data_IF_105902736224
#
_entry.id   IF_105902736224
#
_cell.length_a   1.000
_cell.length_b   1.000
_cell.length_c   1.000
_cell.angle_alpha   90.00
_cell.angle_beta   90.00
_cell.angle_gamma   90.00
#
_symmetry.space_group_name_H-M   'P 1'
#
loop_
_entity.id
_entity.type
_entity.pdbx_description
1 polymer ?
#
# COMPACT_ATOMS: atom_id res chain seq x y z
N UNK A 1 -15.93 31.13 16.00
CA UNK A 1 -15.52 30.62 14.49
C UNK A 1 -15.75 29.52 14.26
N UNK A 2 -16.95 28.45 13.55
CA UNK A 2 -16.78 27.16 13.70
C UNK A 2 -16.00 26.81 12.66
N UNK A 3 -14.46 26.37 12.43
CA UNK A 3 -14.21 25.71 11.12
C UNK A 3 -15.12 25.00 10.67
N UNK A 4 -15.55 25.59 9.05
CA UNK A 4 -15.78 24.47 8.51
C UNK A 4 -14.52 23.23 7.83
N UNK A 5 -15.12 22.19 8.58
CA UNK A 5 -14.61 20.59 8.31
C UNK A 5 -14.61 20.59 6.74
N UNK A 6 -13.33 21.24 6.45
CA UNK A 6 -13.03 20.66 4.64
C UNK A 6 -13.46 19.32 4.70
N UNK A 7 -14.68 18.97 3.65
CA UNK A 7 -14.65 17.18 3.21
C UNK A 7 -13.62 16.83 2.80
N UNK A 8 -13.27 15.52 3.31
CA UNK A 8 -11.99 14.94 2.49
C UNK A 8 -11.86 14.60 1.17
N UNK A 9 -10.92 15.28 0.65
CA UNK A 9 -10.69 14.96 -0.86
C UNK A 9 -10.09 14.04 -0.96
N UNK A 10 -8.80 13.29 -0.73
CA UNK A 10 -7.73 12.75 -0.70
C UNK A 10 -7.94 11.84 0.53
N UNK A 11 -8.28 10.43 -0.15
CA UNK A 11 -8.69 9.45 1.37
C UNK A 11 -7.99 8.48 0.46
N UNK A 12 -6.96 8.12 1.55
CA UNK A 12 -6.22 6.71 1.68
C UNK A 12 -6.98 5.67 2.11
N UNK A 13 -7.03 4.55 1.66
CA UNK A 13 -8.28 2.98 2.11
C UNK A 13 -6.81 2.14 2.74
N UNK A 14 -6.77 1.69 4.00
CA UNK A 14 -5.50 0.98 3.90
C UNK A 14 -5.73 -0.47 4.63
N UNK A 15 -4.94 -1.45 4.85
CA UNK A 15 -4.64 -2.66 5.57
C UNK A 15 -4.24 -3.77 5.00
N UNK A 16 -3.75 -4.78 6.01
CA UNK A 16 -3.04 -5.80 5.15
C UNK A 16 -3.42 -6.61 4.22
N UNK A 17 -2.50 -7.28 3.41
CA UNK A 17 -3.28 -7.93 2.30
C UNK A 17 -4.42 -8.79 2.73
N UNK A 18 -5.06 -8.69 1.71
CA UNK A 18 -6.87 -9.45 2.08
C UNK A 18 -7.20 -8.66 2.78
N UNK A 19 -7.37 -7.48 2.83
CA UNK A 19 -7.86 -6.64 4.21
C UNK A 19 -9.39 -6.86 3.02
N UNK A 20 -9.41 -5.84 1.83
CA UNK A 20 -10.49 -5.61 0.83
C UNK A 20 -10.80 -4.09 0.38
N UNK A 21 -9.12 -3.29 0.80
CA UNK A 21 -9.32 -2.26 0.45
C UNK A 21 -9.36 -1.86 -0.96
N UNK A 22 -9.09 -2.27 -2.59
CA UNK A 22 -9.11 -2.59 -3.38
C UNK A 22 -10.86 -2.42 -3.68
N UNK A 23 -11.61 -3.38 -3.18
CA UNK A 23 -13.03 -3.46 -3.44
C UNK A 23 -13.99 -2.54 -2.39
N UNK A 24 -13.39 -1.70 -2.07
CA UNK A 24 -13.43 -1.04 -0.88
C UNK A 24 -13.38 0.82 -1.64
N UNK A 25 -12.22 0.78 -1.85
CA UNK A 25 -12.59 1.78 -2.85
C UNK A 25 -13.02 1.56 -4.22
N UNK A 26 -13.12 1.05 -4.75
CA UNK A 26 -14.29 0.36 -5.80
C UNK A 26 -15.46 1.16 -5.62
N UNK A 27 -16.14 0.74 -4.56
CA UNK A 27 -17.17 0.68 -4.34
C UNK A 27 -17.45 1.95 -4.12
N UNK A 28 -16.68 2.87 -3.34
CA UNK A 28 -16.51 4.14 -3.03
C UNK A 28 -16.77 5.10 -4.23
N UNK A 29 -15.28 4.30 -5.00
CA UNK A 29 -15.13 5.14 -6.56
C UNK A 29 -16.81 5.41 -7.31
N UNK A 30 -17.40 4.72 -7.26
CA UNK A 30 -18.72 4.47 -8.46
C UNK A 30 -19.90 5.21 -7.23
N UNK A 31 -19.79 5.32 -6.08
CA UNK A 31 -21.09 6.09 -5.33
C UNK A 31 -20.51 7.54 -5.12
N UNK A 32 -19.20 7.83 -5.19
CA UNK A 32 -18.85 9.57 -4.97
C UNK A 32 -18.31 10.36 -6.18
N UNK A 33 -18.45 9.25 -7.53
CA UNK A 33 -18.00 9.93 -8.85
C UNK A 33 -16.23 10.26 -8.61
N UNK A 34 -15.94 9.30 -7.74
CA UNK A 34 -14.67 9.55 -7.46
C UNK A 34 -13.15 9.05 -8.71
N UNK A 35 -12.23 9.27 -8.31
CA UNK A 35 -10.96 8.95 -8.81
C UNK A 35 -10.44 7.58 -8.03
N UNK A 36 -10.51 6.73 -8.51
CA UNK A 36 -10.10 5.59 -8.10
C UNK A 36 -8.41 5.06 -8.74
N UNK A 37 -7.75 5.01 -7.28
CA UNK A 37 -6.01 4.89 -7.76
C UNK A 37 -5.64 3.27 -7.05
N UNK A 38 -5.38 2.31 -7.52
CA UNK A 38 -5.36 1.28 -7.42
C UNK A 38 -3.72 0.57 -7.45
N UNK A 39 -3.08 0.12 -6.44
CA UNK A 39 -1.63 -0.42 -6.33
C UNK A 39 -1.80 -1.49 -7.54
N UNK A 40 -0.46 -1.26 -8.35
CA UNK A 40 -0.55 -2.38 -9.70
C UNK A 40 0.71 -3.34 -9.39
N UNK A 41 0.56 -4.18 -8.14
CA UNK A 41 1.02 -5.57 -7.58
C UNK A 41 1.19 -6.50 -8.90
N UNK A 42 1.03 -6.17 -9.44
CA UNK A 42 1.66 -7.35 -10.84
C UNK A 42 2.60 -7.00 -12.18
N UNK A 43 2.54 -5.69 -12.32
CA UNK A 43 3.57 -4.70 -12.92
C UNK A 43 5.04 -5.07 -11.83
N UNK A 44 4.88 -5.96 -11.01
CA UNK A 44 6.49 -5.63 -10.72
C UNK A 44 7.05 -6.98 -11.00
N UNK A 45 8.11 -6.85 -11.53
CA UNK A 45 8.36 -7.57 -12.50
C UNK A 45 9.55 -9.39 -11.32
N UNK A 46 9.56 -8.51 -10.11
CA UNK A 46 10.47 -8.92 -8.67
C UNK A 46 9.26 -10.06 -7.94
N UNK A 47 7.71 -9.75 -7.99
CA UNK A 47 6.79 -10.08 -7.13
C UNK A 47 6.92 -11.51 -6.59
N UNK A 48 7.31 -12.20 -8.03
CA UNK A 48 6.85 -13.89 -7.84
C UNK A 48 8.11 -14.61 -7.18
N UNK A 49 9.24 -13.77 -7.69
CA UNK A 49 10.80 -13.80 -6.79
C UNK A 49 10.71 -13.80 -5.44
N UNK A 50 10.46 -12.65 -4.94
CA UNK A 50 9.94 -12.43 -3.65
C UNK A 50 9.46 -12.86 -3.26
N UNK A 51 7.91 -14.09 -3.42
CA UNK A 51 7.78 -15.00 -2.70
C UNK A 51 8.35 -16.41 -2.45
N UNK A 52 9.42 -16.52 -2.99
CA UNK A 52 9.94 -17.88 -3.50
C UNK A 52 11.27 -17.57 -2.79
N UNK A 53 11.98 -16.57 -2.85
CA UNK A 53 13.28 -16.26 -2.12
C UNK A 53 13.27 -14.71 -1.66
N UNK A 54 12.48 -14.00 -0.19
CA UNK A 54 12.77 -13.08 0.09
C UNK A 54 13.70 -12.16 0.15
N UNK A 55 15.20 -13.25 0.28
CA UNK A 55 16.48 -12.70 0.87
C UNK A 55 17.03 -11.87 -0.53
N UNK A 56 16.72 -12.70 -1.43
CA UNK A 56 17.72 -12.26 -2.72
C UNK A 56 16.91 -11.68 -3.17
N UNK A 57 15.56 -11.08 -2.98
CA UNK A 57 14.81 -10.42 -4.11
C UNK A 57 13.82 -9.42 -3.25
N UNK A 58 13.94 -9.18 -2.11
CA UNK A 58 13.38 -7.95 -1.16
C UNK A 58 13.68 -7.17 -1.19
N UNK A 59 14.93 -6.58 -1.40
CA UNK A 59 15.10 -4.99 -2.09
C UNK A 59 14.57 -4.70 -3.26
N UNK A 60 14.72 -5.23 -4.45
CA UNK A 60 14.69 -5.32 -5.59
C UNK A 60 13.11 -5.39 -5.73
N UNK A 61 12.42 -5.99 -5.00
CA UNK A 61 10.83 -5.76 -5.31
C UNK A 61 10.43 -4.72 -4.03
N UNK A 62 11.24 -4.19 -3.34
CA UNK A 62 10.44 -3.15 -2.47
C UNK A 62 10.93 -1.57 -2.72
N UNK A 63 11.70 -1.62 -3.25
CA UNK A 63 12.25 -0.54 -4.12
C UNK A 63 11.42 -0.29 -5.50
N UNK A 64 11.31 -1.30 -6.26
CA UNK A 64 10.03 -1.47 -7.24
C UNK A 64 8.67 -0.89 -6.95
N UNK A 65 8.15 -1.32 -5.66
CA UNK A 65 6.91 -0.68 -4.96
C UNK A 65 7.32 0.58 -4.22
N UNK A 66 8.58 1.13 -3.98
CA UNK A 66 8.65 2.50 -3.41
C UNK A 66 8.39 3.77 -4.64
N UNK A 67 9.26 3.13 -5.76
CA UNK A 67 8.99 4.11 -6.91
C UNK A 67 7.79 4.28 -7.89
N UNK A 68 7.41 3.01 -8.18
CA UNK A 68 5.81 3.27 -8.37
C UNK A 68 4.76 3.97 -7.36
N UNK A 69 5.16 3.60 -6.53
CA UNK A 69 3.97 4.43 -5.73
C UNK A 69 4.70 6.24 -5.71
N UNK A 70 5.60 6.30 -5.83
CA UNK A 70 6.04 7.68 -5.45
C UNK A 70 5.27 8.21 -7.29
N UNK A 71 5.78 7.40 -8.31
CA UNK A 71 5.42 8.38 -9.72
C UNK A 71 3.95 8.39 -10.03
N UNK A 72 2.91 7.52 -9.35
CA UNK A 72 1.53 7.52 -9.24
C UNK A 72 1.15 8.77 -8.26
N UNK A 73 1.91 8.55 -7.16
CA UNK A 73 1.66 10.47 -6.22
C UNK A 73 2.32 11.24 -6.51
N UNK A 74 2.76 11.55 -8.03
CA UNK A 74 3.71 12.57 -8.41
C UNK A 74 2.64 13.08 -9.61
N UNK A 75 1.89 12.02 -10.29
CA UNK A 75 1.37 12.18 -11.01
C UNK A 75 -0.24 12.76 -10.75
N UNK A 76 -0.47 12.29 -9.55
CA UNK A 76 -1.66 12.79 -8.73
C UNK A 76 -1.40 14.17 -8.29
N UNK A 77 -0.26 14.63 -7.83
CA UNK A 77 0.03 15.99 -7.08
C UNK A 77 0.36 16.96 -8.63
N UNK A 78 0.42 16.37 -9.69
CA UNK A 78 0.18 17.08 -11.34
C UNK A 78 -1.11 17.50 -11.87
N UNK A 79 -2.27 16.59 -11.07
CA UNK A 79 -3.46 16.63 -11.23
C UNK A 79 -4.37 17.73 -10.38
N UNK A 80 -5.19 18.52 -11.01
CA UNK A 80 -6.04 19.08 -9.85
C UNK A 80 -6.50 17.90 -8.94
N UNK A 81 -5.93 17.77 -7.45
CA UNK A 81 -6.59 17.10 -6.69
C UNK A 81 -7.59 17.60 -5.80
N UNK A 82 -7.72 19.05 -6.35
CA UNK A 82 -9.23 19.45 -5.54
C UNK A 82 -9.98 19.68 -6.37
N UNK A 83 -10.03 19.39 -7.91
CA UNK A 83 -11.01 19.24 -9.07
C UNK A 83 -12.53 17.97 -8.61
N UNK A 84 -11.65 16.58 -8.35
CA UNK A 84 -12.64 15.86 -7.79
C UNK A 84 -12.23 14.62 -6.09
N UNK A 85 -13.06 13.83 -5.77
CA UNK A 85 -12.66 13.10 -5.15
C UNK A 85 -11.16 12.21 -5.23
N UNK A 86 -10.50 11.75 -4.61
CA UNK A 86 -9.50 11.08 -4.68
C UNK A 86 -9.34 9.63 -4.21
N UNK A 87 -9.04 8.61 -4.20
CA UNK A 87 -9.41 7.01 -3.61
C UNK A 87 -8.45 6.22 -4.12
N UNK A 88 -7.14 6.35 -2.76
CA UNK A 88 -5.99 5.47 -3.18
C UNK A 88 -5.99 4.03 -2.13
N UNK A 89 -6.06 2.88 -2.97
CA UNK A 89 -6.19 1.31 -1.95
C UNK A 89 -4.44 1.57 -1.24
N UNK A 90 -4.05 2.41 -0.97
CA UNK A 90 -2.48 2.61 -0.10
C UNK A 90 -2.12 4.08 0.19
N UNK A 91 -1.60 4.16 1.02
CA UNK A 91 -0.62 5.01 1.75
C UNK A 91 0.29 4.74 1.61
N UNK A 92 1.42 5.79 1.31
CA UNK A 92 2.46 5.87 0.95
C UNK A 92 3.91 5.14 1.94
N UNK A 93 3.34 5.73 2.85
CA UNK A 93 3.98 5.49 4.14
C UNK A 93 3.96 3.77 4.68
N UNK A 94 3.42 2.99 4.09
CA UNK A 94 3.06 1.57 4.71
C UNK A 94 4.57 1.13 4.01
N UNK A 95 4.50 1.33 2.33
CA UNK A 95 6.28 0.85 2.43
C UNK A 95 7.49 0.69 3.07
N UNK A 96 7.88 1.77 3.87
CA UNK A 96 8.51 1.46 5.05
C UNK A 96 7.79 0.16 5.79
N UNK A 97 6.77 0.23 5.76
CA UNK A 97 6.31 -1.29 6.99
C UNK A 97 6.95 -2.53 5.99
N UNK A 98 6.64 -2.81 5.10
CA UNK A 98 7.15 -4.00 4.19
C UNK A 98 8.68 -3.81 4.37
N UNK A 99 9.37 -3.05 3.63
CA UNK A 99 10.76 -2.83 4.04
C UNK A 99 11.42 -3.02 5.08
N UNK A 100 10.57 -2.88 6.32
CA UNK A 100 11.16 -3.16 8.02
C UNK A 100 11.09 -4.32 7.99
N UNK A 101 9.97 -5.19 7.14
CA UNK A 101 9.68 -6.52 7.10
C UNK A 101 10.83 -7.63 6.54
N UNK A 102 10.75 -6.65 5.38
CA UNK A 102 11.79 -7.48 4.41
C UNK A 102 13.15 -7.78 3.94
N UNK A 103 14.02 -6.21 4.82
CA UNK A 103 15.04 -5.90 4.62
C UNK A 103 15.86 -6.28 5.73
N UNK A 104 17.04 -6.40 5.11
CA UNK A 104 18.29 -6.65 6.90
C UNK A 104 19.12 -5.40 6.61
N UNK A 105 19.75 -5.09 7.35
CA UNK A 105 20.74 -4.05 7.54
C UNK A 105 21.33 -3.42 6.52
N UNK A 106 22.16 -3.57 5.93
CA UNK A 106 22.35 -2.28 4.63
C UNK A 106 21.23 -2.05 3.88
N UNK A 107 20.40 -3.03 3.22
CA UNK A 107 19.65 -3.10 2.47
C UNK A 107 18.33 -1.91 2.89
N UNK A 108 17.92 -2.31 3.94
CA UNK A 108 17.44 -1.47 5.06
C UNK A 108 17.74 0.05 4.86
N UNK A 109 18.88 0.24 5.44
CA UNK A 109 19.78 1.95 5.27
C UNK A 109 19.76 2.26 3.74
N UNK A 110 19.89 1.61 2.76
CA UNK A 110 19.96 2.31 1.66
C UNK A 110 18.20 2.78 0.85
N UNK A 111 17.57 1.61 1.14
CA UNK A 111 15.48 1.61 1.33
C UNK A 111 15.29 3.25 2.13
N UNK A 112 15.62 3.11 3.56
CA UNK A 112 15.65 4.66 3.86
C UNK A 112 16.19 5.19 3.11
N UNK A 113 17.12 5.83 3.08
CA UNK A 113 17.84 6.92 2.19
C UNK A 113 17.13 7.32 0.98
N UNK A 114 16.28 6.00 0.29
CA UNK A 114 15.78 6.54 -0.87
C UNK A 114 14.56 6.78 -0.67
N UNK A 115 14.11 6.16 0.35
CA UNK A 115 12.48 6.62 0.98
C UNK A 115 12.54 8.27 1.72
N UNK A 116 13.63 8.91 2.10
CA UNK A 116 13.25 9.63 2.96
C UNK A 116 13.68 10.89 1.58
N UNK A 117 14.78 10.97 0.35
CA UNK A 117 14.64 11.80 -0.39
C UNK A 117 13.28 11.82 -1.30
N UNK A 118 12.21 10.87 -1.30
CA UNK A 118 10.97 10.62 -1.90
C UNK A 118 10.30 11.26 -1.17
N UNK A 119 9.99 10.76 -0.13
CA UNK A 119 8.64 11.20 0.92
C UNK A 119 8.38 12.45 0.99
N UNK A 120 9.08 13.67 0.93
CA UNK A 120 8.77 15.04 1.24
C UNK A 120 8.05 15.50 0.41
N UNK A 121 7.68 14.90 -0.90
CA UNK A 121 7.35 15.43 -2.08
C UNK A 121 5.79 15.04 -1.73
N UNK A 122 5.88 13.74 -1.58
CA UNK A 122 4.15 13.05 -1.94
C UNK A 122 3.33 13.52 -0.74
N UNK A 123 2.04 14.18 -1.43
CA UNK A 123 1.24 14.27 -0.68
C UNK A 123 0.25 14.11 -0.09
N UNK A 124 -0.19 14.02 1.06
CA UNK A 124 -0.95 13.56 2.31
C UNK A 124 -2.33 13.64 2.07
N UNK A 125 -2.79 11.87 2.41
CA UNK A 125 -4.58 11.95 2.80
C UNK A 125 -4.64 12.97 3.43
N UNK A 126 -5.98 13.51 3.31
CA UNK A 126 -7.21 14.02 4.12
C UNK A 126 -7.97 12.85 5.10
N UNK A 127 -7.76 12.13 5.01
CA UNK A 127 -8.46 10.70 5.61
C UNK A 127 -7.30 9.66 5.64
N UNK A 128 -7.68 8.87 6.45
CA UNK A 128 -7.24 7.38 6.15
C UNK A 128 -8.04 6.33 6.78
N UNK A 129 -8.49 5.38 5.66
CA UNK A 129 -9.83 4.57 6.39
C UNK A 129 -8.43 3.33 6.81
N UNK A 130 -8.43 2.55 7.46
CA UNK A 130 -8.17 1.39 8.17
C UNK A 130 -9.16 0.38 8.10
N UNK A 131 -8.63 -1.06 7.73
CA UNK A 131 -9.46 -2.14 7.56
C UNK A 131 -8.52 -2.66 8.22
N UNK A 132 -9.15 -2.76 9.77
CA UNK A 132 -8.56 -3.89 10.53
C UNK A 132 -9.38 -5.41 10.19
N UNK A 133 -8.63 -6.61 10.19
CA UNK A 133 -9.46 -8.11 10.01
C UNK A 133 -8.16 -9.01 10.09
N UNK A 134 -8.65 -9.90 11.10
CA UNK A 134 -8.15 -11.33 11.66
C UNK A 134 -7.44 -12.13 10.56
N UNK A 135 -5.80 -12.68 10.53
CA UNK A 135 -5.00 -12.87 10.03
C UNK A 135 -6.17 -14.76 9.18
N UNK A 136 -6.94 -15.19 10.19
CA UNK A 136 -7.61 -16.21 9.29
C UNK A 136 -8.42 -15.60 8.17
N UNK A 137 -9.40 -14.62 8.24
CA UNK A 137 -9.85 -14.00 7.21
C UNK A 137 -8.93 -13.40 6.28
N UNK A 138 -8.20 -12.72 6.57
CA UNK A 138 -6.74 -12.57 5.53
C UNK A 138 -6.40 -13.80 4.26
N UNK A 139 -6.08 -14.80 5.86
CA UNK A 139 -5.33 -15.88 4.89
C UNK A 139 -6.68 -16.47 3.59
N UNK A 140 -8.00 -16.86 4.43
CA UNK A 140 -9.06 -17.05 3.32
C UNK A 140 -9.47 -16.30 2.17
N UNK A 141 -9.22 -15.39 2.15
CA UNK A 141 -9.23 -14.14 1.09
C UNK A 141 -8.27 -14.25 -0.06
N UNK A 142 -6.65 -14.41 0.64
CA UNK A 142 -5.86 -14.81 -0.50
C UNK A 142 -5.58 -15.70 -0.83
N UNK A 143 -5.85 -17.27 -0.58
CA UNK A 143 -6.22 -18.45 -1.10
C UNK A 143 -7.02 -18.35 -1.96
N UNK A 144 -8.44 -17.58 -1.79
CA UNK A 144 -9.68 -17.20 -2.47
C UNK A 144 -9.17 -16.70 -3.85
N UNK A 145 -8.84 -15.42 -3.71
CA UNK A 145 -8.31 -14.60 -4.60
C UNK A 145 -6.87 -15.60 -5.80
N UNK A 146 -6.15 -16.63 -5.27
CA UNK A 146 -6.05 -17.51 -6.36
C UNK A 146 -4.38 -16.72 -7.25
N UNK A 147 -3.44 -15.41 -6.41
CA UNK A 147 -2.75 -15.24 -7.18
C UNK A 147 -2.02 -15.98 -7.45
N UNK A 148 -1.19 -16.77 -8.62
CA UNK A 148 0.14 -17.59 -8.83
C UNK A 148 0.95 -17.10 -8.25
N UNK A 149 1.63 -16.45 -7.13
CA UNK A 149 2.78 -15.78 -6.93
C UNK A 149 2.38 -15.70 -5.44
N UNK A 150 1.00 -15.46 -4.95
CA UNK A 150 0.80 -15.59 -3.59
C UNK A 150 0.38 -17.13 -2.71
N UNK A 151 0.75 -18.22 -3.99
CA UNK A 151 1.09 -19.13 -3.82
C UNK A 151 2.34 -20.01 -2.67
N UNK A 152 3.09 -19.40 -2.96
CA UNK A 152 4.44 -19.33 -2.31
C UNK A 152 4.63 -18.08 -0.58
N UNK A 153 3.37 -18.00 -0.86
CA UNK A 153 3.74 -16.70 0.85
C UNK A 153 3.86 -17.86 2.28
N UNK A 154 4.76 -17.06 2.66
CA UNK A 154 4.75 -17.90 3.85
C UNK A 154 3.56 -17.60 5.19
N UNK A 155 2.74 -18.68 5.23
CA UNK A 155 1.94 -18.32 6.23
C UNK A 155 1.92 -17.41 7.29
N UNK A 156 3.43 -17.00 8.15
CA UNK A 156 3.74 -17.10 9.10
C UNK A 156 3.47 -15.31 8.76
N UNK A 157 4.39 -15.13 7.68
CA UNK A 157 4.43 -14.18 7.22
C UNK A 157 2.65 -13.10 7.07
N UNK A 158 2.26 -13.17 6.52
CA UNK A 158 1.40 -12.63 6.54
C UNK A 158 0.49 -12.34 7.98
N UNK A 159 0.55 -13.15 8.81
CA UNK A 159 0.21 -12.70 10.37
C UNK A 159 1.52 -11.58 10.98
N UNK A 160 2.83 -11.58 10.39
CA UNK A 160 3.62 -10.90 11.00
C UNK A 160 3.30 -9.20 10.49
N UNK A 161 2.72 -9.36 8.98
CA UNK A 161 2.45 -8.06 8.21
C UNK A 161 0.63 -7.58 8.54
N UNK A 162 0.20 -8.34 9.09
CA UNK A 162 -0.85 -7.88 9.81
C UNK A 162 -0.80 -7.26 11.38
N UNK A 163 0.21 -7.83 12.13
CA UNK A 163 0.68 -7.27 13.61
C UNK A 163 1.43 -6.25 13.11
N UNK A 164 2.01 -5.84 12.43
CA UNK A 164 2.71 -4.78 12.20
C UNK A 164 2.19 -3.57 11.40
N UNK A 165 0.94 -4.01 11.01
CA UNK A 165 -0.39 -3.11 10.35
C UNK A 165 -0.80 -1.86 11.56
N UNK A 166 -1.02 -3.39 12.52
CA UNK A 166 -2.08 -3.03 14.06
C UNK A 166 -1.26 -2.52 14.86
N UNK A 167 -0.25 -2.26 14.66
CA UNK A 167 0.94 -1.37 15.85
C UNK A 167 1.18 -0.21 15.22
N UNK A 168 1.08 0.02 13.57
CA UNK A 168 1.12 1.13 12.96
C UNK A 168 -0.16 2.05 12.98
N UNK A 169 -0.91 1.40 13.07
CA UNK A 169 -2.35 2.74 13.32
C UNK A 169 -3.28 2.27 14.40
#
# INVERSE_FOLDING_TARGET
MTAQLLEPRFIAVEGCIGAGKTSLVGLLGEQFDAQVIREMDEENPFISKFYQDRESFGFQAQVFFLLNRYNQYMELAQRDLFSSVVLVDYLFQRDRLFAALNLKDQELKLYDQIYSLLSNKVPKPDLVIFLQTSTDVLRSRVEKRGREYEAFMDPDYLDNVNKSFNNFF
#
